data_IF_736768419277
#
_entry.id   IF_736768419277
#
_cell.length_a   1.000
_cell.length_b   1.000
_cell.length_c   1.000
_cell.angle_alpha   90.00
_cell.angle_beta   90.00
_cell.angle_gamma   90.00
#
_symmetry.space_group_name_H-M   'P 1'
#
loop_
_entity.id
_entity.type
_entity.pdbx_description
1 polymer ?
#
# COMPACT_ATOMS: atom_id res chain seq x y z
N UNK A 1 1.41 17.91 33.75
CA UNK A 1 1.98 17.88 31.99
C UNK A 1 1.34 16.63 31.33
N UNK A 2 0.21 16.93 29.86
CA UNK A 2 -0.48 16.37 29.28
C UNK A 2 0.39 15.96 28.47
N UNK A 3 -0.17 14.65 28.08
CA UNK A 3 1.04 13.95 26.64
C UNK A 3 0.26 14.55 25.57
N UNK A 4 0.70 15.32 24.53
CA UNK A 4 -0.49 15.50 23.54
C UNK A 4 -0.61 14.12 22.33
N UNK A 5 -1.65 14.27 22.39
CA UNK A 5 -2.49 13.20 21.54
C UNK A 5 -1.96 12.95 20.03
N UNK A 6 -1.07 12.09 19.46
CA UNK A 6 -1.09 11.43 18.40
C UNK A 6 -2.52 11.95 17.14
N UNK A 7 -2.03 13.37 16.19
CA UNK A 7 -3.23 13.62 15.54
C UNK A 7 -2.71 13.43 13.98
N UNK A 8 -2.11 12.26 13.86
CA UNK A 8 -2.18 11.71 12.09
C UNK A 8 -2.83 10.94 11.87
N UNK A 9 -3.05 11.36 10.35
CA UNK A 9 -4.05 10.16 10.25
C UNK A 9 -2.71 8.74 10.01
N UNK A 10 -3.74 7.32 10.12
CA UNK A 10 -2.72 6.36 10.13
C UNK A 10 -3.23 5.29 9.08
N UNK A 11 -2.57 4.56 7.98
CA UNK A 11 -3.25 3.23 7.29
C UNK A 11 -1.66 2.25 7.46
N UNK A 12 -2.93 1.37 8.10
CA UNK A 12 -2.07 -0.44 7.75
C UNK A 12 -2.10 -1.15 7.17
N UNK A 13 -1.27 -1.69 6.72
CA UNK A 13 -1.03 -2.40 5.49
C UNK A 13 -0.56 -4.01 6.23
N UNK A 14 -1.62 -4.52 5.47
CA UNK A 14 -1.49 -6.00 6.24
C UNK A 14 -1.46 -7.01 4.84
N UNK A 15 -0.48 -7.70 4.76
CA UNK A 15 0.16 -8.89 3.76
C UNK A 15 -0.36 -10.00 4.76
N UNK A 16 -1.56 -10.91 3.97
CA UNK A 16 -2.08 -11.49 4.37
C UNK A 16 -1.45 -12.98 3.27
N UNK A 17 -0.53 -12.96 2.52
CA UNK A 17 -0.28 -13.84 1.92
C UNK A 17 0.80 -15.08 2.23
N UNK A 18 1.43 -15.72 1.60
CA UNK A 18 2.55 -16.41 1.75
C UNK A 18 3.81 -15.79 0.80
N UNK A 19 3.96 -14.53 0.63
CA UNK A 19 4.59 -13.96 -0.51
C UNK A 19 5.20 -12.59 0.10
N UNK A 20 6.44 -11.84 -0.51
CA UNK A 20 6.74 -10.65 -0.07
C UNK A 20 6.25 -9.84 -0.87
N UNK A 21 5.63 -8.64 -0.39
CA UNK A 21 5.24 -7.83 -1.38
C UNK A 21 5.81 -6.33 -0.79
N UNK A 22 5.75 -5.70 -1.76
CA UNK A 22 6.51 -3.93 -2.04
C UNK A 22 5.18 -3.29 -2.03
N UNK A 23 4.92 -2.21 -1.58
CA UNK A 23 3.57 -1.62 -1.84
C UNK A 23 4.56 0.30 -1.68
N UNK A 24 4.28 0.63 -3.33
CA UNK A 24 4.87 2.30 -3.12
C UNK A 24 3.38 3.10 -2.75
N UNK A 25 3.75 3.79 -2.16
CA UNK A 25 2.58 4.91 -1.64
C UNK A 25 3.18 6.24 -2.55
N UNK A 26 2.04 6.79 -4.01
CA UNK A 26 2.53 7.86 -4.16
C UNK A 26 1.44 9.01 -4.05
N UNK A 27 1.88 10.30 -4.16
CA UNK A 27 0.89 11.12 -4.33
C UNK A 27 0.16 10.98 -5.85
N UNK A 28 -1.10 11.35 -5.64
CA UNK A 28 -1.79 11.69 -6.86
C UNK A 28 -1.24 12.11 -8.19
N UNK A 29 -0.87 13.46 -7.69
CA UNK A 29 -0.17 14.24 -8.73
C UNK A 29 1.24 13.66 -8.80
N UNK A 30 1.32 12.83 -8.60
CA UNK A 30 3.49 12.11 -9.08
C UNK A 30 3.85 12.20 -7.49
N UNK A 31 5.02 11.70 -7.91
CA UNK A 31 5.90 11.88 -6.38
C UNK A 31 5.81 10.90 -5.41
N UNK A 32 6.25 9.97 -5.08
CA UNK A 32 6.83 8.79 -3.99
C UNK A 32 6.60 9.90 -2.61
N UNK A 33 5.80 9.10 -2.09
CA UNK A 33 5.63 9.28 -0.13
C UNK A 33 6.16 8.24 0.21
N UNK A 34 6.26 7.51 0.24
CA UNK A 34 6.81 6.28 1.10
C UNK A 34 6.69 4.40 0.13
N UNK A 35 7.84 3.78 0.54
CA UNK A 35 7.57 2.01 0.34
C UNK A 35 7.33 1.50 1.34
N UNK A 36 6.95 0.83 1.47
CA UNK A 36 6.12 -0.40 2.67
C UNK A 36 6.57 -1.88 2.17
N UNK A 37 7.80 -2.24 2.58
CA UNK A 37 7.76 -3.72 2.53
C UNK A 37 6.97 -5.16 3.79
N UNK A 38 6.20 -5.55 2.79
CA UNK A 38 5.34 -6.53 3.62
C UNK A 38 6.09 -8.21 3.79
N UNK A 39 6.71 -8.62 4.57
CA UNK A 39 7.13 -9.91 4.40
C UNK A 39 6.02 -10.50 4.33
N UNK A 40 5.88 -12.06 4.07
CA UNK A 40 4.73 -12.95 4.15
C UNK A 40 4.01 -12.38 5.97
N UNK A 41 2.66 -12.09 5.82
CA UNK A 41 2.01 -12.64 6.97
C UNK A 41 2.01 -11.57 7.86
N UNK A 42 2.47 -10.52 7.48
CA UNK A 42 3.29 -9.02 8.34
C UNK A 42 2.43 -8.07 8.12
N UNK A 43 2.54 -7.27 8.75
CA UNK A 43 1.88 -5.64 8.82
C UNK A 43 2.69 -4.64 9.00
N UNK A 44 2.35 -3.37 8.41
CA UNK A 44 3.29 -2.33 8.58
C UNK A 44 1.93 -0.98 8.87
N UNK A 45 2.24 -0.29 9.67
CA UNK A 45 1.82 1.52 9.85
C UNK A 45 2.16 2.18 9.32
N UNK A 46 1.56 3.38 8.53
CA UNK A 46 2.29 4.69 7.62
C UNK A 46 1.36 5.39 8.32
N UNK A 47 2.35 6.89 8.92
CA UNK A 47 1.19 7.78 9.30
C UNK A 47 1.64 8.75 8.21
N UNK A 48 0.78 9.50 8.59
CA UNK A 48 0.10 10.69 7.17
C UNK A 48 -0.04 11.76 7.85
N UNK A 49 0.54 12.76 7.68
CA UNK A 49 0.47 14.27 8.59
C UNK A 49 -0.21 15.62 7.70
N UNK A 50 -0.87 15.02 6.60
CA UNK A 50 -1.92 16.00 5.93
C UNK A 50 -2.94 15.41 5.33
N UNK A 51 -4.19 15.76 4.97
CA UNK A 51 -5.05 15.22 4.48
C UNK A 51 -5.19 15.41 3.07
N UNK A 52 -5.04 14.31 2.28
CA UNK A 52 -4.52 14.19 0.46
C UNK A 52 -5.50 12.54 -0.14
N UNK A 53 -5.48 12.53 -0.79
CA UNK A 53 -5.45 11.39 -1.88
C UNK A 53 -4.36 10.67 -2.42
N UNK A 54 -4.01 8.96 -2.18
CA UNK A 54 -2.64 8.74 -2.13
C UNK A 54 -3.11 7.45 -3.31
N UNK A 55 -1.93 7.29 -3.90
CA UNK A 55 -2.53 5.69 -5.06
C UNK A 55 -0.92 4.76 -4.49
N UNK A 56 -1.68 3.88 -5.17
CA UNK A 56 -0.39 2.41 -4.93
C UNK A 56 -0.14 1.88 -6.29
N UNK A 57 1.21 0.96 -5.96
CA UNK A 57 1.63 0.40 -7.01
C UNK A 57 2.14 -0.73 -6.03
N UNK A 58 2.14 -2.50 -5.98
CA UNK A 58 2.45 -3.31 -5.45
C UNK A 58 3.35 -3.81 -6.23
N UNK A 59 4.66 -4.47 -5.69
CA UNK A 59 5.26 -5.19 -6.11
C UNK A 59 4.88 -6.97 -5.00
N UNK A 60 4.75 -7.89 -6.02
CA UNK A 60 4.95 -9.11 -5.17
C UNK A 60 5.64 -10.04 -5.66
N UNK A 61 6.30 -11.00 -4.77
CA UNK A 61 6.98 -12.06 -5.63
C UNK A 61 6.55 -13.88 -5.54
N UNK A 62 6.07 -14.00 -6.06
CA UNK A 62 5.02 -15.21 -6.57
C UNK A 62 5.66 -16.25 -6.86
N UNK A 63 6.30 -17.19 -6.30
CA UNK A 63 6.97 -18.14 -6.96
C UNK A 63 8.11 -17.61 -7.45
N UNK A 64 8.77 -16.83 -7.46
CA UNK A 64 10.00 -16.59 -7.55
C UNK A 64 10.10 -15.79 -8.25
N UNK A 65 9.36 -15.45 -8.72
CA UNK A 65 8.90 -14.45 -9.92
C UNK A 65 8.41 -13.12 -9.49
N UNK A 66 8.68 -11.27 -10.01
CA UNK A 66 8.30 -10.69 -9.34
C UNK A 66 6.66 -10.33 -9.79
N UNK A 67 5.93 -10.02 -9.62
CA UNK A 67 4.69 -9.53 -10.67
C UNK A 67 4.55 -7.76 -10.20
N UNK A 68 3.60 -7.41 -10.91
CA UNK A 68 3.92 -5.70 -10.40
C UNK A 68 2.16 -5.41 -10.60
N UNK A 69 1.30 -4.67 -9.90
CA UNK A 69 0.14 -4.32 -9.71
C UNK A 69 0.34 -2.76 -9.97
N UNK A 70 -1.00 -2.51 -10.52
CA UNK A 70 -1.71 -1.31 -9.78
C UNK A 70 -2.53 -1.13 -8.63
N UNK A 71 -2.66 -0.78 -7.77
CA UNK A 71 -3.47 -0.58 -6.51
C UNK A 71 -4.89 0.47 -6.54
N UNK A 72 -5.52 0.23 -5.42
CA UNK A 72 -6.16 1.33 -5.78
C UNK A 72 -5.93 2.79 -4.99
N UNK A 73 -6.83 3.69 -4.98
CA UNK A 73 -6.41 4.91 -4.32
C UNK A 73 -6.94 4.96 -3.10
N UNK A 74 -6.48 5.38 -2.11
CA UNK A 74 -7.37 5.71 -0.58
C UNK A 74 -6.57 7.22 -0.49
N UNK A 75 -7.44 7.94 0.88
CA UNK A 75 -7.71 9.37 1.01
C UNK A 75 -7.49 9.20 2.61
N UNK A 76 -6.75 10.28 2.92
CA UNK A 76 -6.64 10.00 4.36
C UNK A 76 -7.06 11.35 4.63
N UNK A 77 -7.77 11.83 6.16
CA UNK A 77 -7.92 12.69 6.66
C UNK A 77 -6.88 13.08 8.02
N UNK A 78 -6.08 14.38 7.52
CA UNK A 78 -5.34 14.38 9.26
C UNK A 78 -5.41 16.25 9.63
N UNK A 79 -6.27 16.52 10.23
CA UNK A 79 -6.39 18.04 10.80
C UNK A 79 -5.66 18.06 11.97
N UNK A 80 -6.43 19.15 12.72
CA UNK A 80 -6.08 19.39 13.98
C UNK A 80 -7.10 18.82 14.95
N UNK A 81 -8.01 18.37 14.49
CA UNK A 81 -9.63 18.05 15.13
C UNK A 81 -9.74 16.52 14.77
N UNK A 82 -9.22 15.99 12.96
CA UNK A 82 -9.66 14.72 13.07
C UNK A 82 -8.50 14.32 12.43
N UNK A 83 -8.50 12.63 12.21
CA UNK A 83 -7.64 12.07 11.70
C UNK A 83 -8.28 10.86 11.73
N UNK A 84 -8.23 9.88 10.29
CA UNK A 84 -8.43 8.85 10.18
C UNK A 84 -7.63 7.43 10.25
N UNK A 85 -8.06 6.35 10.82
CA UNK A 85 -6.95 5.29 11.12
C UNK A 85 -7.80 4.58 9.89
N UNK A 86 -6.95 3.63 9.17
CA UNK A 86 -7.82 2.60 7.72
C UNK A 86 -6.43 1.81 7.90
N UNK A 87 -7.07 0.27 7.01
CA UNK A 87 -6.53 -0.72 6.98
C UNK A 87 -6.37 -1.26 6.11
N UNK A 88 -5.90 -1.79 4.81
CA UNK A 88 -5.48 -2.56 3.91
C UNK A 88 -5.02 -3.72 3.68
N UNK A 89 -5.87 -4.77 3.76
CA UNK A 89 -5.36 -5.67 3.54
C UNK A 89 -5.36 -6.58 1.86
N UNK A 90 -3.76 -6.87 2.01
CA UNK A 90 -4.00 -7.56 0.60
C UNK A 90 -3.46 -9.39 0.32
N UNK A 91 -4.60 -9.80 -0.15
CA UNK A 91 -4.31 -11.55 -0.17
C UNK A 91 -4.25 -11.43 -2.03
N UNK A 92 -3.61 -12.77 -1.88
CA UNK A 92 -2.90 -13.39 -3.29
C UNK A 92 -3.84 -14.60 -3.26
N UNK A 93 -4.81 -14.27 -3.93
CA UNK A 93 -5.65 -16.19 -4.66
C UNK A 93 -4.93 -16.54 -6.23
N UNK A 94 -3.85 -17.88 -6.00
CA UNK A 94 -3.44 -18.25 -7.02
C UNK A 94 -4.85 -19.54 -7.99
N UNK A 95 -5.11 -19.11 -8.84
CA UNK A 95 -6.21 -19.96 -9.44
C UNK A 95 -5.11 -21.17 -9.95
N UNK A 96 -6.19 -22.02 -10.33
CA UNK A 96 -5.36 -23.39 -10.85
C UNK A 96 -5.32 -23.50 -12.63
N UNK A 97 -5.83 -22.37 -12.77
CA UNK A 97 -6.01 -21.85 -14.20
C UNK A 97 -5.18 -20.42 -14.50
N UNK A 98 -4.34 -19.94 -13.76
CA UNK A 98 -3.60 -19.13 -13.76
C UNK A 98 -4.02 -17.69 -13.76
N UNK A 99 -5.14 -17.75 -13.63
CA UNK A 99 -5.77 -16.15 -13.01
C UNK A 99 -5.17 -15.31 -11.95
N UNK A 100 -5.63 -13.89 -12.01
CA UNK A 100 -5.23 -12.95 -11.44
C UNK A 100 -4.49 -13.29 -9.73
N UNK A 101 -4.05 -12.27 -9.33
CA UNK A 101 -3.70 -12.61 -8.00
C UNK A 101 -4.49 -11.86 -6.96
N UNK A 102 -5.92 -10.76 -7.84
CA UNK A 102 -6.41 -10.00 -6.74
C UNK A 102 -5.87 -8.84 -6.05
N UNK A 103 -4.51 -8.54 -6.49
CA UNK A 103 -4.09 -7.22 -6.73
C UNK A 103 -4.15 -6.13 -7.23
N UNK A 104 -5.55 -6.51 -7.93
CA UNK A 104 -5.56 -5.13 -9.15
C UNK A 104 -4.44 -5.46 -10.23
N UNK A 105 -4.49 -4.25 -11.61
CA UNK A 105 -4.41 -4.80 -12.85
C UNK A 105 -2.92 -4.79 -12.71
N UNK A 106 -2.40 -5.64 -13.87
CA UNK A 106 -1.13 -6.00 -13.70
C UNK A 106 -0.38 -4.56 -14.43
N UNK A 107 0.77 -4.35 -13.86
CA UNK A 107 1.47 -3.36 -14.65
C UNK A 107 3.05 -3.74 -14.99
N UNK A 108 3.35 -3.09 -15.75
CA UNK A 108 4.96 -3.31 -16.31
C UNK A 108 6.10 -3.09 -15.11
N UNK A 109 7.37 -3.80 -15.18
CA UNK A 109 8.26 -3.38 -13.98
C UNK A 109 8.60 -1.33 -14.14
N UNK A 110 8.73 -1.22 -15.60
CA UNK A 110 8.87 -0.17 -15.55
C UNK A 110 7.71 1.06 -14.85
N UNK A 111 6.66 0.52 -15.34
CA UNK A 111 5.62 1.59 -14.65
C UNK A 111 5.36 1.55 -13.03
N UNK A 112 5.83 0.07 -12.19
CA UNK A 112 5.80 0.34 -11.26
C UNK A 112 7.73 1.25 -10.35
N UNK A 113 8.23 1.35 -11.17
CA UNK A 113 9.57 2.10 -10.94
C UNK A 113 9.48 3.71 -11.18
N UNK A 114 8.46 3.81 -12.16
CA UNK A 114 7.89 5.25 -12.03
C UNK A 114 7.15 5.74 -10.93
N UNK A 115 7.25 7.11 -10.37
CA UNK A 115 6.88 7.67 -9.27
C UNK A 115 5.85 8.82 -9.77
N UNK A 116 5.41 8.51 -10.83
CA UNK A 116 4.13 8.99 -11.15
C UNK A 116 2.83 8.35 -11.32
#
# INVERSE_FOLDING_TARGET
IYTKQKTNATMTFKNQSGYHMTVKILKLQGGLYSTVTLPPYSSETVDFYSSATYKMKIKAMISGRASYHKGGNFSVTSTSERWSQGEITFKITVSKHGGGSGLGPTISKKEFESNI
#
